data_IF_835609738840
#
_entry.id   IF_835609738840
#
_cell.length_a   1.000
_cell.length_b   1.000
_cell.length_c   1.000
_cell.angle_alpha   90.00
_cell.angle_beta   90.00
_cell.angle_gamma   90.00
#
_symmetry.space_group_name_H-M   'P 1'
#
loop_
_entity.id
_entity.type
_entity.pdbx_description
1 polymer ?
#
# COMPACT_ATOMS: atom_id res chain seq x y z
N UNK A 1 -14.35 -9.44 4.84
CA UNK A 1 -13.21 -9.23 4.58
C UNK A 1 -12.86 -10.77 5.49
N UNK A 2 -13.06 -10.74 6.53
CA UNK A 2 -12.45 -11.87 7.46
C UNK A 2 -13.01 -13.26 6.98
N UNK A 3 -14.29 -13.58 6.67
CA UNK A 3 -14.88 -14.57 6.64
C UNK A 3 -13.98 -15.24 5.51
N UNK A 4 -14.25 -13.90 4.25
CA UNK A 4 -13.80 -14.52 3.00
C UNK A 4 -12.09 -15.10 2.80
N UNK A 5 -11.44 -14.52 4.02
CA UNK A 5 -9.78 -15.19 3.47
C UNK A 5 -9.13 -16.14 5.08
N UNK A 6 -10.83 -16.47 5.49
CA UNK A 6 -10.84 -17.58 6.42
C UNK A 6 -10.13 -16.92 7.94
N UNK A 7 -10.01 -15.85 8.25
CA UNK A 7 -9.44 -15.11 9.29
C UNK A 7 -10.34 -15.06 10.50
N UNK A 8 -9.92 -15.19 11.49
CA UNK A 8 -10.72 -15.19 12.92
C UNK A 8 -10.72 -14.02 13.58
N UNK A 9 -9.98 -13.09 13.14
CA UNK A 9 -10.04 -11.92 13.88
C UNK A 9 -9.38 -10.58 13.19
N UNK A 10 -9.05 -8.90 13.44
CA UNK A 10 -8.76 -7.97 12.57
C UNK A 10 -7.04 -8.34 13.15
N UNK A 11 -6.82 -8.67 13.91
CA UNK A 11 -5.24 -8.64 14.24
C UNK A 11 -4.64 -9.94 13.94
N UNK A 12 -5.27 -11.09 13.04
CA UNK A 12 -4.84 -12.26 12.73
C UNK A 12 -4.70 -11.77 10.94
N UNK A 13 -6.04 -10.87 10.21
CA UNK A 13 -5.57 -10.76 9.03
C UNK A 13 -4.57 -9.58 8.72
N UNK A 14 -4.28 -8.71 9.74
CA UNK A 14 -3.68 -7.55 9.39
C UNK A 14 -2.34 -7.85 9.74
N UNK A 15 -2.05 -8.99 10.32
CA UNK A 15 -0.48 -9.17 10.77
C UNK A 15 0.32 -9.51 9.36
N UNK A 16 1.38 -8.33 9.25
CA UNK A 16 2.19 -7.99 8.67
C UNK A 16 1.44 -8.23 6.87
N UNK A 17 0.46 -7.28 7.35
CA UNK A 17 -0.52 -6.94 5.86
C UNK A 17 0.28 -5.37 5.19
N UNK A 18 0.50 -4.96 4.25
CA UNK A 18 1.11 -4.20 3.29
C UNK A 18 0.14 -3.55 2.67
N UNK A 19 -0.11 -2.70 2.42
CA UNK A 19 -0.57 -1.53 1.81
C UNK A 19 -0.16 -0.30 1.33
N UNK A 20 -0.69 -0.24 0.10
CA UNK A 20 0.02 1.46 -0.95
C UNK A 20 -1.46 2.10 -1.10
N UNK A 21 -1.14 3.25 -0.40
CA UNK A 21 -2.40 4.39 -1.30
C UNK A 21 -2.21 4.82 -2.28
N UNK A 22 -3.02 4.68 -3.05
CA UNK A 22 -3.40 5.39 -4.35
C UNK A 22 -3.72 6.55 -4.53
N UNK A 23 -2.70 8.39 -5.01
CA UNK A 23 -3.43 9.32 -5.35
C UNK A 23 -3.26 9.86 -6.76
N UNK A 24 -4.19 9.61 -7.99
CA UNK A 24 -3.39 10.32 -8.78
C UNK A 24 -4.77 11.69 -8.77
N UNK A 25 -3.62 13.00 -9.58
CA UNK A 25 -3.84 14.27 -9.67
C UNK A 25 -3.01 14.86 -10.77
N UNK A 26 -3.85 15.28 -11.74
CA UNK A 26 -3.25 15.83 -12.95
C UNK A 26 -2.62 14.70 -14.03
N UNK A 27 -2.39 13.34 -13.97
CA UNK A 27 -1.62 12.64 -14.13
C UNK A 27 -0.67 11.88 -13.73
N UNK A 28 -0.52 12.81 -12.42
CA UNK A 28 0.83 12.31 -11.68
C UNK A 28 0.01 11.14 -11.21
N UNK A 29 0.54 10.09 -10.49
CA UNK A 29 0.49 8.87 -9.65
C UNK A 29 1.32 8.64 -8.33
N UNK A 30 0.69 9.46 -7.21
CA UNK A 30 1.65 9.02 -5.97
C UNK A 30 1.38 7.87 -5.44
N UNK A 31 2.35 7.35 -5.08
CA UNK A 31 2.02 5.91 -4.31
C UNK A 31 2.65 5.84 -3.04
N UNK A 32 2.34 5.59 -1.94
CA UNK A 32 2.36 6.01 -0.59
C UNK A 32 2.11 4.17 0.07
N UNK A 33 3.34 4.22 0.37
CA UNK A 33 3.41 2.84 1.39
C UNK A 33 3.09 3.01 2.44
N UNK A 34 2.64 1.69 3.20
CA UNK A 34 1.99 1.97 4.50
C UNK A 34 2.21 0.39 5.48
N UNK A 35 1.96 0.20 6.73
CA UNK A 35 2.37 -1.06 7.89
C UNK A 35 1.70 -0.64 8.97
N UNK A 36 1.47 -2.20 9.57
CA UNK A 36 1.52 -2.15 10.98
C UNK A 36 -0.24 -1.80 10.97
N UNK A 37 -0.56 -2.59 10.40
CA UNK A 37 -2.29 -2.28 10.37
C UNK A 37 -3.43 -3.49 11.29
N UNK A 38 -2.36 -4.01 12.18
CA UNK A 38 -2.76 -4.71 13.64
C UNK A 38 -3.52 -3.88 14.42
N UNK A 39 -3.22 -2.20 14.10
CA UNK A 39 -3.60 -1.34 15.11
C UNK A 39 -5.00 -0.59 14.81
N UNK A 40 -5.46 -1.28 13.82
CA UNK A 40 -6.44 -0.25 13.26
C UNK A 40 -6.65 0.79 12.37
N UNK A 41 -5.99 1.27 11.70
CA UNK A 41 -5.38 2.19 11.19
C UNK A 41 -4.29 1.94 9.78
N UNK A 42 -3.06 1.36 10.29
CA UNK A 42 -1.94 1.26 9.35
C UNK A 42 -1.52 2.31 9.98
N UNK A 43 0.18 2.72 9.71
CA UNK A 43 0.71 3.94 9.54
C UNK A 43 1.48 4.60 7.97
N UNK A 44 1.00 5.08 7.31
CA UNK A 44 1.46 5.54 6.10
C UNK A 44 3.11 6.06 6.02
N UNK A 45 3.82 6.00 5.36
CA UNK A 45 5.43 5.94 5.10
C UNK A 45 5.33 7.20 3.93
N UNK A 46 4.96 8.08 4.30
CA UNK A 46 4.92 9.48 3.21
C UNK A 46 6.94 9.42 2.58
N UNK A 47 7.62 9.40 3.13
CA UNK A 47 9.01 9.68 2.86
C UNK A 47 9.69 8.73 2.30
N UNK A 48 8.79 7.94 1.94
CA UNK A 48 8.78 6.55 1.22
C UNK A 48 8.39 6.15 -0.41
N UNK A 49 7.46 7.75 -0.51
CA UNK A 49 6.25 7.38 -1.62
C UNK A 49 7.07 7.68 -3.06
N UNK A 50 6.15 6.68 -3.96
CA UNK A 50 6.95 6.81 -5.46
C UNK A 50 6.02 7.86 -6.33
N UNK A 51 6.32 8.61 -6.28
CA UNK A 51 5.49 9.87 -7.63
C UNK A 51 5.75 9.69 -9.25
N UNK A 52 5.51 9.23 -10.22
CA UNK A 52 5.56 8.68 -11.41
C UNK A 52 4.09 9.81 -12.08
N UNK A 53 4.63 10.01 -13.70
CA UNK A 53 3.50 10.20 -14.64
C UNK A 53 2.55 8.91 -14.50
N UNK A 54 1.53 8.93 -14.99
CA UNK A 54 0.18 7.87 -15.43
C UNK A 54 0.68 7.02 -16.16
N UNK A 55 1.24 7.61 -17.48
CA UNK A 55 1.64 7.04 -18.16
C UNK A 55 3.18 6.18 -18.32
N UNK A 56 3.68 6.00 -17.12
CA UNK A 56 4.63 5.83 -17.24
C UNK A 56 4.98 4.38 -18.01
N UNK A 57 5.59 3.65 -18.62
CA UNK A 57 5.43 2.68 -19.09
C UNK A 57 5.71 1.01 -18.50
N UNK A 58 6.21 0.86 -17.24
CA UNK A 58 6.83 0.49 -16.18
C UNK A 58 5.72 1.03 -14.89
N UNK A 59 4.38 1.29 -14.61
CA UNK A 59 3.66 1.63 -13.52
C UNK A 59 3.55 0.65 -12.79
N UNK A 60 3.08 -0.38 -13.57
CA UNK A 60 2.80 -1.85 -12.31
C UNK A 60 4.58 -2.38 -11.82
N UNK A 61 5.50 -1.87 -11.94
CA UNK A 61 7.05 -2.08 -11.63
C UNK A 61 7.04 -1.26 -10.08
N UNK A 62 6.84 -0.08 -10.88
CA UNK A 62 6.87 1.12 -9.60
C UNK A 62 5.92 0.69 -8.23
N UNK A 63 4.60 -0.11 -8.42
CA UNK A 63 3.76 -0.11 -7.51
C UNK A 63 4.06 -1.21 -7.24
N UNK A 64 5.13 -2.41 -7.70
CA UNK A 64 6.04 -3.32 -6.93
C UNK A 64 6.72 -2.86 -5.82
N UNK A 65 7.46 -1.61 -6.26
CA UNK A 65 8.32 -0.95 -5.95
C UNK A 65 8.17 -0.05 -4.31
N UNK A 66 6.63 0.37 -4.74
CA UNK A 66 6.49 0.73 -3.89
C UNK A 66 6.05 -0.42 -2.39
N UNK A 67 5.30 -1.86 -2.91
CA UNK A 67 5.23 -2.66 -1.92
C UNK A 67 6.47 -3.41 -0.90
N UNK A 68 7.24 -3.12 -1.75
CA UNK A 68 8.93 -3.17 -1.49
C UNK A 68 9.35 -2.34 0.01
N UNK A 69 8.82 -1.31 -0.20
CA UNK A 69 8.71 0.36 0.69
C UNK A 69 7.84 -0.13 2.01
N UNK A 70 7.35 -1.11 2.06
CA UNK A 70 6.12 -0.88 3.00
C UNK A 70 6.81 -1.77 4.55
N UNK A 71 8.42 -1.62 4.81
CA UNK A 71 9.25 -2.41 5.13
C UNK A 71 9.75 -1.35 6.35
#
# INVERSE_FOLDING_TARGET
MLDAVGARSWSGLAKGAMAVGLQCTDGIVTMTPGRDYEKQGGTSLPDQAITVPLEVPDLGQKLVEAFERCS
#
